data_IF_883644833517
#
_entry.id   IF_883644833517
#
_cell.length_a   1.000
_cell.length_b   1.000
_cell.length_c   1.000
_cell.angle_alpha   90.00
_cell.angle_beta   90.00
_cell.angle_gamma   90.00
#
_symmetry.space_group_name_H-M   'P 1'
#
loop_
_entity.id
_entity.type
_entity.pdbx_description
1 polymer ?
#
# COMPACT_ATOMS: atom_id res chain seq x y z
N UNK A 1 20.78 16.79 17.47
CA UNK A 1 22.79 16.93 16.53
C UNK A 1 22.17 15.91 15.08
N UNK A 2 21.12 14.78 15.05
CA UNK A 2 21.28 13.92 14.25
C UNK A 2 19.89 14.05 13.16
N UNK A 3 19.13 15.03 13.20
CA UNK A 3 18.37 15.50 12.76
C UNK A 3 18.77 16.22 11.25
N UNK A 4 19.84 17.41 11.17
CA UNK A 4 20.37 18.03 10.29
C UNK A 4 21.31 17.42 9.31
N UNK A 5 21.26 16.36 9.30
CA UNK A 5 21.97 15.57 8.50
C UNK A 5 20.93 14.67 7.24
N UNK A 6 19.69 14.69 7.41
CA UNK A 6 18.14 14.16 6.56
C UNK A 6 17.74 15.19 6.37
N UNK A 7 17.86 16.29 6.65
CA UNK A 7 17.56 17.62 6.06
C UNK A 7 18.13 17.80 4.75
N UNK A 8 17.53 17.68 3.90
CA UNK A 8 18.18 18.07 2.42
C UNK A 8 18.26 19.78 2.93
N UNK A 9 18.96 20.51 2.74
CA UNK A 9 19.42 21.65 2.88
C UNK A 9 18.70 22.63 2.20
N UNK A 10 18.00 21.91 0.83
CA UNK A 10 17.72 22.71 -0.22
C UNK A 10 15.97 22.14 -0.10
N UNK A 11 15.25 21.80 1.01
CA UNK A 11 14.23 21.51 0.96
C UNK A 11 13.12 22.10 1.89
N UNK A 12 13.02 23.33 1.09
CA UNK A 12 12.08 24.62 1.79
C UNK A 12 10.81 24.32 0.72
N UNK A 13 9.41 23.88 1.69
CA UNK A 13 8.36 23.54 1.16
C UNK A 13 7.72 25.10 0.99
N UNK A 14 7.71 25.97 1.43
CA UNK A 14 7.40 27.60 1.98
C UNK A 14 7.95 28.18 1.32
N UNK A 15 7.92 29.56 1.11
CA UNK A 15 8.52 30.73 0.70
C UNK A 15 8.97 30.95 -0.99
N UNK A 16 9.86 31.81 -1.52
CA UNK A 16 9.94 32.20 -2.42
C UNK A 16 11.10 30.85 -3.33
N UNK A 17 12.07 30.36 -2.36
CA UNK A 17 12.47 29.28 -2.74
C UNK A 17 11.98 27.93 -2.51
N UNK A 18 10.87 27.77 -2.97
CA UNK A 18 9.58 26.69 -2.83
C UNK A 18 10.33 25.56 -3.64
N UNK A 19 10.70 24.25 -3.26
CA UNK A 19 10.77 23.01 -4.31
C UNK A 19 10.15 22.98 -5.04
N UNK A 20 9.99 23.02 -6.68
CA UNK A 20 8.77 22.91 -7.52
C UNK A 20 8.65 21.45 -7.46
N UNK A 21 7.44 21.20 -8.25
CA UNK A 21 6.75 19.95 -8.05
C UNK A 21 7.95 18.54 -8.65
N UNK A 22 8.55 18.91 -9.48
CA UNK A 22 9.53 18.47 -10.42
C UNK A 22 11.17 18.49 -9.66
N UNK A 23 11.49 19.43 -9.01
CA UNK A 23 12.28 18.91 -8.22
C UNK A 23 12.27 18.27 -6.37
N UNK A 24 11.21 18.40 -6.12
CA UNK A 24 10.60 16.90 -5.42
C UNK A 24 10.71 15.62 -5.83
N UNK A 25 10.23 15.75 -7.12
CA UNK A 25 10.21 13.97 -7.52
C UNK A 25 11.58 13.50 -7.74
N UNK A 26 12.66 14.67 -8.44
CA UNK A 26 13.75 14.56 -8.23
C UNK A 26 14.50 13.93 -7.07
N UNK A 27 14.35 14.46 -6.12
CA UNK A 27 15.07 14.39 -4.76
C UNK A 27 14.75 12.89 -4.49
N UNK A 28 13.42 12.39 -4.49
CA UNK A 28 12.72 11.02 -4.09
C UNK A 28 13.10 10.16 -5.00
N UNK A 29 13.13 10.39 -6.07
CA UNK A 29 14.16 9.45 -6.99
C UNK A 29 15.08 9.22 -6.61
N UNK A 30 16.20 10.06 -5.98
CA UNK A 30 17.66 9.50 -5.64
C UNK A 30 17.64 9.23 -4.48
N UNK A 31 16.36 8.95 -3.53
CA UNK A 31 16.32 8.64 -2.46
C UNK A 31 16.30 6.91 -2.56
N UNK A 32 16.69 5.75 -1.85
CA UNK A 32 16.53 4.56 -1.52
C UNK A 32 14.92 4.57 -0.42
N UNK A 33 14.95 5.01 0.73
CA UNK A 33 13.94 5.22 1.22
C UNK A 33 12.68 6.40 1.21
N UNK A 34 12.17 6.20 1.32
CA UNK A 34 11.22 7.34 1.85
C UNK A 34 10.35 7.50 3.06
N UNK A 35 10.41 8.34 3.87
CA UNK A 35 10.01 8.27 5.48
C UNK A 35 8.43 9.29 4.95
N UNK A 36 7.64 8.42 5.51
CA UNK A 36 5.66 8.48 5.33
C UNK A 36 5.86 8.14 7.27
N UNK A 37 6.01 9.99 8.00
CA UNK A 37 5.54 9.90 8.89
C UNK A 37 3.70 10.14 9.02
N UNK A 38 3.59 9.91 9.91
CA UNK A 38 2.18 10.13 10.19
C UNK A 38 1.36 11.82 9.83
N UNK A 39 0.78 11.66 9.01
CA UNK A 39 0.46 13.43 8.61
C UNK A 39 -1.16 13.17 9.32
N UNK A 40 -1.63 14.75 9.27
CA UNK A 40 -3.02 15.25 9.33
C UNK A 40 -4.26 14.09 9.21
N UNK A 41 -3.68 13.18 8.30
CA UNK A 41 -4.80 12.49 7.49
C UNK A 41 -4.14 11.02 7.57
N UNK A 42 -5.17 9.90 7.59
CA UNK A 42 -4.59 8.49 7.40
C UNK A 42 -4.16 8.25 6.19
N UNK A 43 -4.18 8.86 4.78
CA UNK A 43 -4.09 9.10 3.56
C UNK A 43 -2.49 9.62 3.52
N UNK A 44 -1.66 9.49 3.87
CA UNK A 44 -0.32 10.53 3.44
C UNK A 44 0.18 10.42 2.09
N UNK A 45 -0.34 11.41 1.41
CA UNK A 45 -0.12 11.12 0.17
C UNK A 45 2.00 10.75 -0.21
N UNK A 46 2.61 11.11 0.71
CA UNK A 46 4.07 10.40 0.44
C UNK A 46 4.04 8.86 0.37
N UNK A 47 3.49 8.29 1.10
CA UNK A 47 3.49 6.72 1.04
C UNK A 47 3.36 5.76 -0.32
N UNK A 48 2.16 6.57 -1.23
CA UNK A 48 1.66 6.24 -2.40
C UNK A 48 2.73 6.39 -3.11
N UNK A 49 2.69 7.98 -3.67
CA UNK A 49 4.15 8.72 -4.39
C UNK A 49 5.43 7.99 -4.36
N UNK A 50 5.67 7.06 -3.38
CA UNK A 50 6.70 6.23 -2.90
C UNK A 50 7.57 5.03 -3.85
N UNK A 51 5.80 4.30 -4.41
CA UNK A 51 5.90 3.40 -5.43
C UNK A 51 5.99 4.12 -6.62
N UNK A 52 5.59 5.35 -6.93
CA UNK A 52 5.72 5.70 -8.90
C UNK A 52 7.12 6.58 -8.42
N UNK A 53 7.89 6.83 -7.34
CA UNK A 53 9.45 6.97 -7.43
C UNK A 53 10.58 6.12 -7.30
N UNK A 54 9.93 5.05 -6.91
CA UNK A 54 10.38 3.50 -6.85
C UNK A 54 11.73 3.79 -5.46
N UNK A 55 11.21 5.03 -4.49
CA UNK A 55 11.74 4.69 -3.28
C UNK A 55 11.11 3.63 -2.39
N UNK A 56 11.79 2.81 -1.39
CA UNK A 56 11.10 2.02 -0.31
C UNK A 56 10.34 3.00 0.57
N UNK A 57 9.30 3.04 0.79
CA UNK A 57 8.45 3.78 2.02
C UNK A 57 8.62 3.06 3.71
N UNK A 58 8.85 3.68 4.21
CA UNK A 58 8.95 4.19 5.86
C UNK A 58 8.09 4.40 6.62
N UNK A 59 7.09 3.86 6.98
CA UNK A 59 5.96 3.97 7.72
C UNK A 59 6.15 4.72 9.31
N UNK A 60 6.46 5.91 9.69
CA UNK A 60 6.93 5.77 10.72
C UNK A 60 5.33 6.13 11.82
N UNK A 61 4.45 5.18 11.81
CA UNK A 61 2.65 5.74 12.46
C UNK A 61 2.45 4.40 12.92
N UNK A 62 2.06 4.12 14.10
CA UNK A 62 1.89 2.23 14.77
C UNK A 62 0.45 2.59 14.46
N UNK A 63 -0.68 3.36 14.43
CA UNK A 63 -1.72 3.22 14.04
C UNK A 63 -2.06 3.35 12.65
N UNK A 64 -0.83 2.84 11.44
CA UNK A 64 -1.81 2.84 10.05
C UNK A 64 -2.33 2.02 9.96
N UNK A 65 -3.92 2.10 9.30
CA UNK A 65 -4.14 0.74 8.32
C UNK A 65 -3.97 1.48 7.05
N UNK A 66 -3.67 0.45 6.30
CA UNK A 66 -3.38 0.18 5.21
C UNK A 66 -4.50 -0.62 4.49
N UNK A 67 -4.72 0.41 3.02
CA UNK A 67 -5.24 -0.22 1.82
C UNK A 67 -4.78 -1.38 1.56
N UNK A 68 -6.33 -2.34 1.40
CA UNK A 68 -6.05 -3.98 0.28
C UNK A 68 -4.97 -4.68 1.72
N UNK A 69 -4.90 -4.82 2.68
CA UNK A 69 -3.94 -5.13 3.47
C UNK A 69 -4.30 -7.09 3.46
N UNK A 70 -5.54 -7.53 2.90
CA UNK A 70 -5.75 -8.70 2.86
C UNK A 70 -5.11 -9.24 1.31
N UNK A 71 -5.00 -8.33 0.27
CA UNK A 71 -4.46 -8.75 -0.97
C UNK A 71 -3.03 -8.59 -1.18
N UNK A 72 -2.51 -7.40 -0.47
CA UNK A 72 -1.12 -6.59 -0.56
C UNK A 72 -0.23 -7.15 0.72
N UNK A 73 0.79 -8.37 0.36
CA UNK A 73 1.79 -8.28 1.85
C UNK A 73 2.65 -7.35 1.55
N UNK A 74 2.35 -5.54 2.65
CA UNK A 74 2.80 -4.57 2.92
C UNK A 74 4.53 -5.13 3.43
N UNK A 75 4.78 -6.09 4.28
CA UNK A 75 6.32 -6.95 4.59
C UNK A 75 7.22 -7.29 3.30
N UNK A 76 6.22 -7.24 2.46
CA UNK A 76 7.33 -7.36 0.84
C UNK A 76 7.53 -6.15 -0.06
N UNK A 77 6.76 -4.80 0.86
CA UNK A 77 7.23 -3.96 -0.27
C UNK A 77 7.12 -2.90 0.56
N UNK A 78 7.17 -2.83 1.73
CA UNK A 78 7.43 -1.23 3.13
C UNK A 78 7.57 -1.86 4.34
N UNK A 79 8.38 -0.99 5.01
CA UNK A 79 8.64 -1.07 5.88
C UNK A 79 8.10 -0.28 7.11
N UNK A 80 7.27 -1.14 7.86
CA UNK A 80 6.66 -0.07 9.71
C UNK A 80 7.32 -0.23 10.41
N UNK A 81 8.14 0.86 11.33
CA UNK A 81 8.94 1.44 11.99
C UNK A 81 7.97 2.11 13.48
N UNK A 82 8.15 1.81 14.80
CA UNK A 82 7.88 2.02 15.60
C UNK A 82 7.91 3.66 15.49
N UNK A 83 6.76 4.50 15.98
CA UNK A 83 7.16 6.27 15.66
C UNK A 83 7.90 6.74 17.38
N UNK A 84 8.05 6.04 18.56
CA UNK A 84 7.98 5.92 19.39
C UNK A 84 10.39 6.14 19.41
N UNK A 85 10.43 5.39 18.51
CA UNK A 85 12.11 4.41 18.27
C UNK A 85 12.15 5.52 17.19
N UNK A 86 12.01 6.65 16.48
CA UNK A 86 12.75 7.41 15.71
C UNK A 86 14.15 8.43 16.26
N UNK A 87 14.81 7.44 15.79
CA UNK A 87 16.24 7.78 16.38
C UNK A 87 17.80 7.09 15.59
N UNK A 88 18.31 7.22 16.10
CA UNK A 88 19.76 6.36 15.50
C UNK A 88 19.60 5.04 14.90
N UNK A 89 18.48 4.68 15.75
CA UNK A 89 18.13 3.14 15.65
C UNK A 89 17.60 2.72 14.20
N UNK A 90 16.89 4.00 13.91
CA UNK A 90 16.09 3.81 12.24
C UNK A 90 17.27 3.64 11.55
N UNK A 91 18.10 4.57 11.59
CA UNK A 91 19.35 4.57 10.11
C UNK A 91 20.32 3.76 10.58
N UNK A 92 20.46 2.96 11.51
CA UNK A 92 21.35 1.87 11.47
C UNK A 92 20.61 0.46 10.89
N UNK A 93 19.51 0.79 11.16
CA UNK A 93 18.44 -0.47 10.67
C UNK A 93 17.98 -0.59 9.28
N UNK A 94 18.15 0.52 8.35
CA UNK A 94 18.07 0.98 7.03
C UNK A 94 19.50 0.95 6.51
N UNK A 95 20.43 1.21 6.94
CA UNK A 95 21.83 1.13 6.25
C UNK A 95 21.95 -0.34 6.60
N UNK A 96 21.72 -1.25 7.21
CA UNK A 96 21.85 -2.70 7.55
C UNK A 96 20.95 -3.83 6.67
N UNK A 97 20.15 -3.15 5.71
CA UNK A 97 19.00 -3.89 4.29
C UNK A 97 20.76 -4.05 3.58
N UNK A 98 20.33 -4.99 2.89
CA UNK A 98 21.14 -5.16 1.62
C UNK A 98 20.64 -4.50 0.22
N UNK A 99 21.48 -4.70 -0.28
CA UNK A 99 21.04 -3.87 -1.85
C UNK A 99 20.14 -4.72 -2.31
N UNK A 100 20.41 -5.73 -2.25
CA UNK A 100 19.39 -6.74 -3.37
C UNK A 100 17.61 -6.83 -2.91
N UNK A 101 17.70 -6.74 -1.44
CA UNK A 101 16.41 -6.49 -0.61
C UNK A 101 16.05 -5.82 -1.19
N UNK A 102 16.52 -4.20 -1.05
CA UNK A 102 15.74 -2.90 -1.82
C UNK A 102 15.52 -2.90 -3.09
N UNK A 103 16.32 -3.86 -3.90
CA UNK A 103 15.64 -3.86 -4.89
C UNK A 103 14.44 -4.93 -5.33
N UNK A 104 14.09 -5.54 -4.76
CA UNK A 104 13.29 -6.69 -4.33
C UNK A 104 11.73 -6.37 -4.11
N UNK A 105 12.03 -5.18 -3.20
CA UNK A 105 11.07 -4.25 -2.44
C UNK A 105 10.48 -3.39 -3.39
N UNK A 106 11.67 -2.54 -3.91
CA UNK A 106 10.88 -2.26 -5.51
C UNK A 106 10.52 -2.40 -6.93
N UNK A 107 11.21 -3.58 -6.93
CA UNK A 107 10.61 -4.32 -7.86
C UNK A 107 9.42 -4.96 -8.14
N UNK A 108 8.46 -5.12 -6.42
CA UNK A 108 7.33 -5.98 -5.99
C UNK A 108 6.73 -4.47 -5.29
N UNK A 109 6.98 -3.60 -5.39
CA UNK A 109 6.21 -2.04 -4.95
C UNK A 109 5.52 -1.71 -6.81
N UNK A 110 6.75 -1.78 -7.76
CA UNK A 110 5.93 -1.51 -9.22
C UNK A 110 5.26 -2.56 -9.78
N UNK A 111 5.21 -3.46 -9.12
CA UNK A 111 3.77 -4.82 -9.69
C UNK A 111 2.35 -4.33 -8.89
N UNK A 112 2.64 -4.00 -7.56
CA UNK A 112 0.98 -3.33 -6.98
C UNK A 112 1.18 -1.98 -7.40
N UNK A 113 1.74 -0.73 -7.77
CA UNK A 113 1.44 0.48 -7.69
C UNK A 113 -0.14 0.80 -8.19
N UNK A 114 0.17 0.17 -9.52
CA UNK A 114 -1.49 0.16 -10.11
C UNK A 114 -2.79 0.15 -9.60
N UNK A 115 -2.60 -0.15 -8.33
CA UNK A 115 -3.81 -0.81 -7.31
C UNK A 115 -4.20 0.81 -6.55
N UNK A 116 -2.86 1.49 -6.96
CA UNK A 116 -3.28 3.16 -6.19
C UNK A 116 -3.97 3.85 -7.28
N UNK A 117 -4.55 3.66 -8.56
CA UNK A 117 -4.34 4.29 -9.57
C UNK A 117 -5.71 3.52 -10.07
N UNK A 118 -6.85 4.95 -10.43
CA UNK A 118 -8.04 4.74 -10.84
C UNK A 118 -7.76 4.19 -12.66
N UNK A 119 -8.09 3.29 -13.27
CA UNK A 119 -7.35 3.09 -14.24
C UNK A 119 -8.34 2.52 -15.07
N UNK A 120 -8.70 2.99 -16.89
CA UNK A 120 -10.04 2.12 -17.14
C UNK A 120 -9.85 0.98 -17.04
N UNK A 121 -11.27 0.14 -17.36
CA UNK A 121 -11.78 -1.45 -17.02
C UNK A 121 -11.17 -2.85 -17.87
N UNK A 122 -10.78 -2.01 -18.96
CA UNK A 122 -10.08 -2.80 -19.65
C UNK A 122 -8.26 -3.12 -19.15
N UNK A 123 -7.98 -2.35 -18.19
CA UNK A 123 -6.42 -2.10 -17.46
C UNK A 123 -6.72 -3.38 -17.12
N UNK A 124 -5.51 -4.92 -16.69
CA UNK A 124 -5.60 -5.79 -15.75
C UNK A 124 -5.24 -5.26 -14.36
N UNK A 125 -4.75 -4.49 -14.52
CA UNK A 125 -4.65 -3.80 -12.60
C UNK A 125 -5.07 -1.84 -12.46
N UNK A 126 -5.92 -2.28 -11.42
CA UNK A 126 -6.10 -0.87 -10.77
C UNK A 126 -6.35 -0.97 -9.15
N UNK A 127 -6.82 0.81 -8.87
CA UNK A 127 -7.55 0.59 -7.96
C UNK A 127 -8.97 -0.17 -7.82
N UNK A 128 -9.75 -0.40 -8.75
CA UNK A 128 -10.68 -0.94 -9.30
C UNK A 128 -11.08 -2.59 -8.67
N UNK A 129 -9.86 -3.12 -9.49
CA UNK A 129 -9.45 -4.58 -9.56
C UNK A 129 -9.34 -4.67 -8.32
N UNK A 130 -8.60 -3.90 -7.10
CA UNK A 130 -8.23 -4.04 -5.96
C UNK A 130 -9.00 -3.93 -4.85
N UNK A 131 -10.18 -2.94 -5.13
CA UNK A 131 -11.39 -2.65 -4.45
C UNK A 131 -12.31 -4.00 -3.99
N UNK A 132 -12.21 -4.66 -5.55
CA UNK A 132 -12.94 -5.62 -6.13
C UNK A 132 -12.49 -6.74 -5.20
N UNK A 133 -11.17 -6.84 -5.03
CA UNK A 133 -10.73 -8.25 -4.21
C UNK A 133 -10.82 -8.10 -2.94
N UNK A 134 -10.62 -7.23 -2.26
CA UNK A 134 -10.96 -6.66 -0.74
C UNK A 134 -12.92 -7.10 -0.69
N UNK A 135 -13.64 -6.37 -1.65
CA UNK A 135 -14.76 -6.98 -1.61
C UNK A 135 -15.31 -8.38 -1.29
N UNK A 136 -14.74 -8.73 -2.51
CA UNK A 136 -15.05 -10.19 -2.64
C UNK A 136 -14.85 -11.72 -1.48
N UNK A 137 -13.82 -10.91 -0.77
CA UNK A 137 -13.25 -11.41 0.33
C UNK A 137 -14.46 -11.21 1.61
N UNK A 138 -14.69 -9.77 1.52
CA UNK A 138 -15.83 -9.55 2.44
C UNK A 138 -17.27 -10.11 2.13
N UNK A 139 -18.02 -9.77 0.73
CA UNK A 139 -19.11 -10.67 0.31
C UNK A 139 -19.58 -11.69 0.70
N UNK A 140 -18.12 -12.70 1.37
CA UNK A 140 -18.26 -14.12 2.01
C UNK A 140 -19.12 -14.10 3.39
N UNK A 141 -19.47 -12.77 3.40
CA UNK A 141 -20.42 -12.45 4.53
C UNK A 141 -21.92 -11.88 4.15
N UNK A 142 -22.28 -11.60 2.76
CA UNK A 142 -23.69 -11.18 2.87
C UNK A 142 -24.35 -11.59 1.76
N UNK A 143 -25.56 -12.35 2.67
CA UNK A 143 -26.53 -12.81 2.48
C UNK A 143 -27.58 -12.98 1.70
N UNK A 144 -27.48 -11.50 1.15
CA UNK A 144 -28.86 -10.93 0.04
C UNK A 144 -28.54 -10.75 -1.25
N UNK A 145 -28.58 -11.67 -1.68
CA UNK A 145 -28.41 -10.87 -2.87
C UNK A 145 -29.74 -12.17 -3.69
N UNK A 146 -29.68 -11.59 -5.19
CA UNK A 146 -31.17 -12.60 -5.54
C UNK A 146 -30.75 -13.73 -6.21
N UNK A 147 -29.39 -14.16 -6.12
CA UNK A 147 -28.80 -15.24 -6.71
C UNK A 147 -28.24 -15.92 -5.07
N UNK A 148 -29.07 -16.17 -4.35
CA UNK A 148 -28.25 -16.90 -3.26
C UNK A 148 -29.75 -17.19 -2.24
N UNK A 149 -29.84 -18.47 -1.68
CA UNK A 149 -30.67 -19.45 -1.71
C UNK A 149 -31.02 -20.01 -0.13
N UNK A 150 -31.87 -19.90 0.67
CA UNK A 150 -31.67 -20.75 1.70
C UNK A 150 -32.58 -21.84 2.16
N UNK A 151 -31.87 -23.06 2.25
CA UNK A 151 -32.67 -24.59 2.30
C UNK A 151 -33.13 -24.53 3.88
N UNK A 152 -33.76 -25.61 3.91
CA UNK A 152 -34.44 -26.05 5.34
C UNK A 152 -33.79 -26.50 6.60
N UNK A 153 -32.41 -27.09 5.79
CA UNK A 153 -31.00 -27.13 6.40
C UNK A 153 -30.50 -26.28 7.22
N UNK A 154 -30.83 -25.14 7.22
CA UNK A 154 -29.91 -24.10 7.19
C UNK A 154 -28.13 -23.71 6.35
N UNK A 155 -28.56 -24.67 5.20
CA UNK A 155 -27.44 -24.35 4.16
C UNK A 155 -27.97 -22.65 3.24
N UNK A 156 -26.61 -22.65 2.79
CA UNK A 156 -26.87 -21.53 2.25
C UNK A 156 -26.45 -21.71 0.62
N UNK A 157 -27.21 -21.91 -0.33
CA UNK A 157 -26.68 -22.19 -1.55
C UNK A 157 -26.88 -20.74 -2.76
N UNK A 158 -26.26 -21.08 -4.10
CA UNK A 158 -26.27 -20.11 -4.86
C UNK A 158 -27.24 -20.91 -5.98
N UNK A 159 -27.61 -20.33 -7.47
CA UNK A 159 -28.39 -20.69 -8.42
C UNK A 159 -28.42 -22.07 -8.75
N UNK A 160 -27.01 -22.61 -8.38
CA UNK A 160 -26.44 -24.40 -9.13
C UNK A 160 -26.45 -24.88 -7.68
N UNK A 161 -27.32 -24.65 -6.75
CA UNK A 161 -26.95 -25.78 -5.43
C UNK A 161 -25.45 -25.88 -5.05
N UNK A 162 -24.61 -24.81 -4.80
CA UNK A 162 -23.23 -25.32 -4.52
C UNK A 162 -23.76 -24.61 -3.28
N UNK A 163 -22.53 -25.30 -2.48
CA UNK A 163 -22.81 -25.15 -0.92
C UNK A 163 -21.93 -23.47 -0.95
N UNK A 164 -22.38 -22.52 -0.22
CA UNK A 164 -21.27 -21.14 -0.12
C UNK A 164 -19.79 -21.37 -0.21
N UNK A 165 -19.52 -22.26 0.84
CA UNK A 165 -18.28 -22.35 1.52
C UNK A 165 -17.33 -23.14 0.20
N UNK A 166 -18.24 -23.34 -1.09
CA UNK A 166 -17.26 -24.14 -2.30
C UNK A 166 -17.48 -22.96 -3.27
N UNK A 167 -17.94 -21.87 -3.46
CA UNK A 167 -18.13 -21.02 -4.29
C UNK A 167 -16.81 -20.47 -4.88
N UNK A 168 -16.17 -20.27 -5.69
CA UNK A 168 -15.29 -19.13 -6.74
C UNK A 168 -15.51 -18.59 -6.46
N UNK A 169 -14.16 -17.65 -5.94
CA UNK A 169 -13.88 -16.24 -5.92
C UNK A 169 -14.52 -15.13 -7.44
N UNK A 170 -15.03 -14.62 -7.81
CA UNK A 170 -15.98 -14.16 -8.57
C UNK A 170 -14.69 -13.54 -9.63
N UNK A 171 -13.47 -13.26 -9.13
CA UNK A 171 -11.91 -12.58 -9.53
C UNK A 171 -10.94 -13.49 -8.99
N UNK A 172 -10.35 -13.64 -9.92
CA UNK A 172 -8.62 -14.85 -9.51
C UNK A 172 -8.22 -13.29 -8.38
N UNK A 173 -7.66 -14.33 -7.52
CA UNK A 173 -6.88 -13.55 -6.42
C UNK A 173 -5.39 -13.82 -7.06
N UNK A 174 -4.76 -12.75 -6.64
CA UNK A 174 -3.15 -12.49 -7.13
C UNK A 174 -2.49 -13.53 -6.55
#
# INVERSE_FOLDING_TARGET
MFYEQLESPELKLSGPDKLGRVDYFKHLRNAKFCLAPRGESSWTLRFYESFFVECVPVLLSDEVELPFQNVIDYTEISIKWPSSKIGPELFQYLESIPEERIEEMIARGREVRCMWVYALDTEPCSAMTAIMWELQRKVRRFHQSAETFWLHNRSIVNRDLVEFRQWGTPVPLP
#
